data_IF_556158787720
#
_entry.id   IF_556158787720
#
_cell.length_a   1.000
_cell.length_b   1.000
_cell.length_c   1.000
_cell.angle_alpha   90.00
_cell.angle_beta   90.00
_cell.angle_gamma   90.00
#
_symmetry.space_group_name_H-M   'P 1'
#
loop_
_entity.id
_entity.type
_entity.pdbx_description
1 polymer ?
#
# COMPACT_ATOMS: atom_id res chain seq x y z
N UNK A 1 15.95 18.74 11.87
CA UNK A 1 15.56 18.59 10.32
C UNK A 1 16.82 16.89 10.18
N UNK A 2 18.08 16.79 10.32
CA UNK A 2 18.92 15.74 9.88
C UNK A 2 18.31 14.09 10.42
N UNK A 3 17.31 14.41 11.72
CA UNK A 3 16.51 13.25 12.03
C UNK A 3 15.37 12.82 11.03
N UNK A 4 15.13 13.84 10.50
CA UNK A 4 13.77 13.17 9.79
C UNK A 4 13.98 12.57 8.44
N UNK A 5 15.01 13.07 7.85
CA UNK A 5 15.57 12.31 6.59
C UNK A 5 16.20 11.31 6.66
N UNK A 6 16.63 10.47 8.06
CA UNK A 6 16.74 9.21 8.29
C UNK A 6 15.91 8.32 7.90
N UNK A 7 14.81 8.55 8.77
CA UNK A 7 13.68 7.66 8.68
C UNK A 7 12.88 7.52 7.79
N UNK A 8 12.27 8.42 6.85
CA UNK A 8 12.46 8.48 5.42
C UNK A 8 12.81 7.41 4.48
N UNK A 9 14.47 7.16 4.68
CA UNK A 9 15.38 6.86 3.28
C UNK A 9 15.10 5.76 3.70
N UNK A 10 15.06 4.51 4.76
CA UNK A 10 14.32 3.39 5.01
C UNK A 10 13.18 2.89 4.49
N UNK A 11 12.19 3.59 4.18
CA UNK A 11 10.81 3.62 3.84
C UNK A 11 11.15 3.39 2.75
N UNK A 12 11.29 4.39 2.09
CA UNK A 12 11.73 4.67 0.47
C UNK A 12 12.37 3.38 0.10
N UNK A 13 12.96 2.70 0.28
CA UNK A 13 14.09 1.92 0.06
C UNK A 13 13.29 0.33 -0.08
N UNK A 14 12.72 0.57 1.88
CA UNK A 14 11.74 -1.41 1.65
C UNK A 14 10.28 -1.00 0.76
N UNK A 15 9.73 0.01 0.53
CA UNK A 15 8.92 0.05 -0.90
C UNK A 15 9.32 -0.39 -2.06
N UNK A 16 10.44 -0.02 -2.00
CA UNK A 16 11.12 -0.75 -3.67
C UNK A 16 11.50 -2.03 -4.14
N UNK A 17 12.01 -1.90 -3.00
CA UNK A 17 12.16 -3.67 -2.81
C UNK A 17 10.95 -4.51 -2.50
N UNK A 18 9.78 -4.15 -1.73
CA UNK A 18 8.68 -4.73 -1.71
C UNK A 18 8.05 -4.74 -2.93
N UNK A 19 7.94 -3.51 -3.52
CA UNK A 19 7.23 -3.57 -5.00
C UNK A 19 8.03 -4.70 -5.80
N UNK A 20 9.59 -4.63 -5.92
CA UNK A 20 10.19 -5.69 -6.83
C UNK A 20 10.06 -6.70 -6.56
N UNK A 21 9.62 -7.17 -5.43
CA UNK A 21 9.73 -8.34 -4.69
C UNK A 21 8.23 -8.95 -5.46
N UNK A 22 6.84 -7.85 -5.33
CA UNK A 22 5.84 -7.97 -6.14
C UNK A 22 5.88 -8.23 -7.58
N UNK A 23 6.52 -7.02 -7.79
CA UNK A 23 6.33 -7.60 -9.63
C UNK A 23 7.04 -8.96 -9.75
N UNK A 24 8.28 -9.07 -9.06
CA UNK A 24 9.22 -10.61 -9.28
C UNK A 24 7.75 -11.76 -9.14
N UNK A 25 7.21 -11.63 -8.23
CA UNK A 25 6.34 -12.79 -7.48
C UNK A 25 5.21 -13.01 -8.97
N UNK A 26 4.39 -11.63 -9.00
CA UNK A 26 3.48 -11.27 -10.32
C UNK A 26 4.20 -12.41 -11.35
N UNK A 27 5.38 -11.75 -11.91
CA UNK A 27 5.98 -12.51 -13.53
C UNK A 27 5.57 -13.91 -13.47
N UNK A 28 6.25 -14.55 -11.74
CA UNK A 28 6.64 -15.93 -11.66
C UNK A 28 5.05 -16.77 -11.50
N UNK A 29 3.95 -15.77 -11.24
CA UNK A 29 2.69 -16.82 -10.64
C UNK A 29 1.57 -16.50 -12.27
N UNK A 30 2.15 -15.63 -12.92
CA UNK A 30 1.06 -15.45 -14.45
C UNK A 30 0.67 -16.30 -15.13
N UNK A 31 0.83 -17.52 -14.62
CA UNK A 31 0.13 -18.74 -15.14
C UNK A 31 -1.04 -19.80 -14.11
N UNK A 32 -0.92 -19.20 -12.87
CA UNK A 32 -2.21 -19.49 -11.62
C UNK A 32 -2.81 -18.61 -10.96
N UNK A 33 -3.87 -18.45 -11.39
CA UNK A 33 -4.49 -17.78 -10.28
C UNK A 33 -4.54 -15.96 -10.71
N UNK A 34 -5.57 -14.99 -11.10
CA UNK A 34 -5.93 -14.02 -11.68
C UNK A 34 -5.98 -13.36 -10.21
N UNK A 35 -6.62 -13.92 -9.55
CA UNK A 35 -6.91 -13.07 -7.63
C UNK A 35 -5.42 -12.63 -7.06
N UNK A 36 -4.38 -12.89 -7.13
CA UNK A 36 -3.01 -12.83 -6.57
C UNK A 36 -2.15 -11.58 -7.41
N UNK A 37 -2.87 -11.64 -8.75
CA UNK A 37 -1.73 -10.50 -10.02
C UNK A 37 -3.03 -8.97 -9.07
N UNK A 38 -4.39 -9.59 -8.80
CA UNK A 38 -4.52 -8.35 -8.67
C UNK A 38 -4.62 -7.42 -7.27
N UNK A 39 -4.68 -8.62 -6.02
CA UNK A 39 -4.32 -7.90 -5.15
C UNK A 39 -2.72 -7.34 -4.82
N UNK A 40 -1.98 -7.39 -5.82
CA UNK A 40 -0.47 -7.11 -5.84
C UNK A 40 -0.60 -5.86 -6.29
N UNK A 41 -1.52 -5.68 -7.06
CA UNK A 41 -1.53 -4.39 -8.07
C UNK A 41 -2.39 -2.94 -6.95
N UNK A 42 -3.25 -3.74 -6.18
CA UNK A 42 -4.07 -2.89 -5.74
C UNK A 42 -2.64 -2.56 -4.22
N UNK A 43 -2.29 -2.81 -4.00
CA UNK A 43 -0.77 -2.72 -2.73
C UNK A 43 -0.30 -1.43 -3.46
N UNK A 44 0.79 -2.09 -4.32
CA UNK A 44 1.40 -1.15 -5.18
C UNK A 44 1.13 -0.03 -5.36
N UNK A 45 -0.58 0.44 -5.60
CA UNK A 45 -0.74 1.53 -6.15
C UNK A 45 -1.06 2.43 -4.69
N UNK A 46 -1.58 1.26 -3.57
CA UNK A 46 -1.91 1.87 -2.49
C UNK A 46 -0.16 2.48 -1.61
N UNK A 47 0.79 1.54 -1.46
CA UNK A 47 2.31 2.05 -1.56
C UNK A 47 2.69 3.75 -2.40
N UNK A 48 2.31 3.58 -3.74
CA UNK A 48 2.53 4.52 -4.68
C UNK A 48 1.49 6.03 -4.45
N UNK A 49 0.57 5.60 -3.54
CA UNK A 49 0.18 7.16 -3.42
C UNK A 49 0.26 7.45 -1.70
N UNK A 50 0.76 6.47 -0.60
CA UNK A 50 1.27 7.18 0.53
C UNK A 50 3.36 8.00 0.07
N UNK A 51 3.57 6.95 -1.17
CA UNK A 51 5.23 7.63 -0.98
C UNK A 51 4.90 8.62 -2.15
N UNK A 52 4.05 8.99 -2.42
CA UNK A 52 3.69 10.30 -3.88
C UNK A 52 3.53 11.39 -2.38
N UNK A 53 2.46 11.36 -1.54
CA UNK A 53 1.95 11.71 -0.58
C UNK A 53 3.11 12.44 0.17
N UNK A 54 3.88 11.25 0.91
CA UNK A 54 5.07 11.94 1.81
C UNK A 54 6.09 12.78 0.95
N UNK A 55 6.18 12.53 -0.58
CA UNK A 55 7.30 13.25 -1.46
C UNK A 55 6.76 14.60 -1.62
N UNK A 56 5.29 15.11 -1.92
CA UNK A 56 4.90 16.11 -1.93
C UNK A 56 4.90 17.09 -0.48
N UNK A 57 4.86 16.50 0.59
CA UNK A 57 4.80 16.75 1.96
C UNK A 57 6.17 17.75 1.93
N UNK A 58 7.15 16.72 1.82
CA UNK A 58 8.65 16.84 1.86
C UNK A 58 9.00 18.19 0.66
N UNK A 59 8.37 18.28 -0.46
CA UNK A 59 8.91 19.41 -1.33
C UNK A 59 8.11 20.46 -0.62
N UNK A 60 6.61 20.59 -0.48
CA UNK A 60 6.19 21.96 0.50
C UNK A 60 6.87 22.18 1.53
N UNK A 61 7.73 21.66 2.51
CA UNK A 61 8.25 22.62 3.35
C UNK A 61 10.03 22.10 2.90
N UNK A 62 10.53 22.26 2.09
CA UNK A 62 11.82 22.15 1.25
C UNK A 62 11.14 23.87 0.54
N UNK A 63 10.19 23.81 -0.06
CA UNK A 63 10.12 25.14 -0.70
C UNK A 63 9.48 26.45 0.33
N UNK A 64 9.70 26.01 1.65
CA UNK A 64 9.30 27.09 2.51
C UNK A 64 8.10 27.80 2.77
N UNK A 65 7.24 26.72 1.74
CA UNK A 65 5.82 27.38 1.78
C UNK A 65 4.71 26.74 2.97
N UNK A 66 4.44 27.55 3.78
CA UNK A 66 3.34 27.21 4.74
C UNK A 66 2.13 26.48 4.20
N UNK A 67 1.75 25.28 4.13
CA UNK A 67 0.63 25.25 4.11
C UNK A 67 -0.54 25.15 5.06
N UNK A 68 -1.82 26.18 4.63
CA UNK A 68 -2.63 26.22 5.44
C UNK A 68 -3.19 24.86 6.53
N UNK A 69 -3.53 25.67 7.52
CA UNK A 69 -4.39 24.04 8.72
C UNK A 69 -4.65 23.64 7.83
N UNK A 70 -5.80 24.04 7.22
CA UNK A 70 -6.90 22.69 6.14
C UNK A 70 -5.65 22.16 5.07
N UNK A 71 -5.03 22.56 4.62
CA UNK A 71 -4.24 21.65 3.79
C UNK A 71 -2.88 20.74 5.07
N UNK A 72 -2.95 21.43 5.38
CA UNK A 72 -1.89 20.08 6.27
C UNK A 72 -2.46 18.72 7.23
N UNK A 73 -3.69 19.19 7.14
CA UNK A 73 -4.87 18.48 7.90
C UNK A 73 -4.97 17.29 6.77
N UNK A 74 -5.37 17.56 5.81
CA UNK A 74 -5.90 16.78 4.52
C UNK A 74 -4.70 15.76 4.33
N UNK A 75 -3.51 16.61 3.79
CA UNK A 75 -2.49 15.67 3.70
C UNK A 75 -2.42 14.71 5.01
N UNK A 76 -2.10 15.03 6.16
CA UNK A 76 -1.89 14.04 7.31
C UNK A 76 -2.58 13.18 7.27
N UNK A 77 -4.47 13.36 7.05
CA UNK A 77 -5.20 12.40 7.11
C UNK A 77 -5.29 11.39 5.52
N UNK A 78 -4.89 11.89 4.39
CA UNK A 78 -4.11 10.97 3.11
C UNK A 78 -3.20 10.05 3.78
N UNK A 79 -1.98 10.88 4.38
CA UNK A 79 -1.23 9.48 4.65
C UNK A 79 -1.60 8.12 5.68
N UNK A 80 -2.30 8.54 6.62
CA UNK A 80 -2.64 7.77 7.39
C UNK A 80 -3.61 6.91 6.90
N UNK A 81 -4.51 7.39 5.78
CA UNK A 81 -5.73 6.68 5.04
C UNK A 81 -4.94 5.42 4.35
N UNK A 82 -3.45 6.11 3.55
CA UNK A 82 -3.07 5.16 2.64
C UNK A 82 -1.99 4.43 3.47
N UNK A 83 -1.56 4.45 5.03
CA UNK A 83 -1.08 3.46 5.78
C UNK A 83 -1.90 2.40 5.77
N UNK A 84 -2.96 2.63 6.67
CA UNK A 84 -3.81 1.65 6.61
C UNK A 84 -4.48 0.92 5.38
N UNK A 85 -4.65 1.50 3.93
CA UNK A 85 -4.94 0.68 2.84
C UNK A 85 -3.99 -0.04 2.61
N UNK A 86 -2.66 0.02 3.02
CA UNK A 86 -1.46 -0.27 2.64
C UNK A 86 -1.30 -1.83 3.63
N UNK A 87 -1.55 -1.89 4.96
CA UNK A 87 -1.82 -2.60 5.95
C UNK A 87 -2.76 -3.81 5.33
N UNK A 88 -4.48 -3.08 5.54
CA UNK A 88 -5.24 -3.91 5.00
C UNK A 88 -4.85 -4.79 3.68
N UNK A 89 -3.94 -4.62 2.42
CA UNK A 89 -4.18 -4.81 1.46
C UNK A 89 -2.86 -6.03 2.02
N UNK A 90 -1.76 -6.20 2.54
CA UNK A 90 -1.11 -6.82 3.13
C UNK A 90 -2.03 -7.82 3.84
N UNK A 91 -2.12 -7.17 4.94
CA UNK A 91 -3.22 -8.49 5.68
C UNK A 91 -4.26 -9.67 4.73
N UNK A 92 -4.80 -8.86 3.61
CA UNK A 92 -5.82 -9.44 2.75
C UNK A 92 -4.97 -10.83 1.76
N UNK A 93 -3.75 -9.96 1.36
CA UNK A 93 -2.65 -11.25 0.43
C UNK A 93 -2.12 -11.80 1.79
N UNK A 94 -1.91 -12.00 2.66
CA UNK A 94 -1.25 -12.63 3.98
C UNK A 94 -3.03 -13.54 4.05
N UNK A 95 -3.65 -13.63 3.86
CA UNK A 95 -5.12 -14.55 4.02
C UNK A 95 -5.32 -14.92 2.46
N UNK A 96 -4.98 -14.46 1.77
CA UNK A 96 -4.93 -14.95 0.38
C UNK A 96 -3.66 -16.25 0.47
N UNK A 97 -2.90 -16.30 1.14
CA UNK A 97 -1.70 -17.16 0.59
C UNK A 97 -2.28 -18.12 1.91
N UNK A 98 -2.36 -18.06 3.25
CA UNK A 98 -3.02 -18.86 3.91
C UNK A 98 -3.50 -19.61 3.59
N UNK A 99 -5.02 -18.87 3.17
CA UNK A 99 -5.84 -19.99 2.29
C UNK A 99 -5.82 -20.96 1.46
N UNK A 100 -4.37 -20.51 0.33
CA UNK A 100 -4.35 -20.97 -0.46
C UNK A 100 -3.42 -23.04 -0.36
N UNK A 101 -2.58 -22.31 0.61
CA UNK A 101 -1.81 -23.52 1.36
C UNK A 101 -2.72 -23.98 2.37
N UNK A 102 -4.02 -23.54 3.07
CA UNK A 102 -4.48 -24.71 3.76
C UNK A 102 -5.95 -25.07 2.71
N UNK A 103 -5.87 -24.69 1.65
CA UNK A 103 -6.75 -25.71 0.66
C UNK A 103 -8.43 -25.20 1.20
N UNK A 104 -8.53 -23.81 1.91
CA UNK A 104 -9.93 -23.70 1.94
C UNK A 104 -10.57 -22.88 1.00
N UNK A 105 -11.15 -23.25 0.04
CA UNK A 105 -11.97 -22.51 -1.08
C UNK A 105 -12.68 -21.73 -0.90
N UNK A 106 -13.33 -21.66 0.18
CA UNK A 106 -14.73 -21.04 1.16
C UNK A 106 -13.77 -19.29 1.25
N UNK A 107 -12.94 -19.44 2.06
CA UNK A 107 -12.21 -17.99 2.03
C UNK A 107 -11.66 -17.47 1.42
N UNK A 108 -11.09 -18.53 0.05
CA UNK A 108 -10.85 -18.20 -1.18
C UNK A 108 -11.88 -17.38 -1.93
N UNK A 109 -12.90 -17.82 -2.01
CA UNK A 109 -14.11 -17.39 -2.74
C UNK A 109 -14.58 -15.92 -1.97
N UNK A 110 -14.31 -15.84 -0.65
CA UNK A 110 -15.17 -14.33 0.27
C UNK A 110 -13.94 -13.75 -0.16
N UNK A 111 -12.54 -14.08 -0.02
CA UNK A 111 -11.52 -13.09 -0.40
C UNK A 111 -11.69 -12.54 -1.99
N UNK A 112 -12.29 -12.95 -2.69
CA UNK A 112 -12.01 -13.01 -4.13
C UNK A 112 -13.43 -11.88 -4.46
N UNK A 113 -14.18 -11.77 -3.26
CA UNK A 113 -15.31 -10.59 -3.60
C UNK A 113 -15.05 -9.81 -2.66
N UNK A 114 -14.29 -9.53 -1.63
CA UNK A 114 -13.31 -8.41 -0.88
C UNK A 114 -12.62 -8.24 -1.20
N UNK A 115 -12.21 -7.84 -2.31
CA UNK A 115 -11.06 -7.36 -3.10
C UNK A 115 -10.98 -5.87 -2.89
N UNK A 116 -12.58 -5.25 -2.70
CA UNK A 116 -12.58 -3.97 -2.78
C UNK A 116 -12.69 -3.56 -0.83
N UNK A 117 -12.92 -4.32 -0.25
CA UNK A 117 -13.02 -4.08 1.38
C UNK A 117 -11.95 -3.48 2.01
N UNK A 118 -10.52 -3.65 1.94
CA UNK A 118 -9.67 -2.71 2.04
C UNK A 118 -9.78 -1.21 1.86
N UNK A 119 -10.15 -0.88 0.86
CA UNK A 119 -10.22 0.08 0.46
C UNK A 119 -11.03 1.00 0.67
N UNK A 120 -12.69 0.39 0.38
CA UNK A 120 -14.32 0.82 2.03
C UNK A 120 -13.63 1.17 3.35
N UNK A 121 -12.53 0.02 3.91
CA UNK A 121 -12.28 0.29 5.22
C UNK A 121 -11.15 1.23 5.63
N UNK A 122 -10.30 1.28 4.66
CA UNK A 122 -9.52 2.67 4.29
C UNK A 122 -10.12 4.08 4.18
N UNK A 123 -11.36 4.39 3.99
CA UNK A 123 -12.20 5.33 3.89
C UNK A 123 -11.84 5.69 2.24
N UNK A 124 -11.42 4.82 1.25
CA UNK A 124 -11.26 5.42 -0.04
C UNK A 124 -11.84 4.44 -0.90
#
# INVERSE_FOLDING_TARGET
>A
ECAMVRIQMPTIIFDAISLVGCCWLLWKIRGHNWLLPRQMWHLALADLLVSSAELISELILYLGSSLGPVAACVFSCSINLGILASILWELHIAAGFTSAFSRWRGVFSFLEQSVWLPWVLAGV
#
